data_IF_825741873434
#
_entry.id   IF_825741873434
#
_cell.length_a   1.000
_cell.length_b   1.000
_cell.length_c   1.000
_cell.angle_alpha   90.00
_cell.angle_beta   90.00
_cell.angle_gamma   90.00
#
_symmetry.space_group_name_H-M   'P 1'
#
loop_
_entity.id
_entity.type
_entity.pdbx_description
1 polymer ?
#
# COMPACT_ATOMS: atom_id res chain seq x y z
N UNK A 1 28.96 -24.63 -0.95
CA UNK A 1 28.84 -23.65 -0.02
C UNK A 1 28.85 -22.27 -0.97
N UNK A 2 27.04 -22.35 -1.31
CA UNK A 2 26.94 -20.84 -2.21
C UNK A 2 26.98 -19.92 -1.38
N UNK A 3 27.75 -18.71 -2.38
CA UNK A 3 28.33 -17.76 -2.09
C UNK A 3 27.25 -16.58 -1.52
N UNK A 4 26.66 -15.92 -0.72
CA UNK A 4 26.15 -15.46 0.08
C UNK A 4 26.71 -13.75 -1.01
N UNK A 5 26.36 -13.72 -1.64
CA UNK A 5 26.68 -12.26 -2.38
C UNK A 5 25.95 -11.61 -1.71
N UNK A 6 25.91 -10.51 -0.80
CA UNK A 6 24.97 -9.59 -0.64
C UNK A 6 25.02 -8.67 -1.94
N UNK A 7 24.22 -8.41 -2.75
CA UNK A 7 23.75 -7.46 -3.65
C UNK A 7 22.43 -6.95 -3.42
N UNK A 8 22.35 -5.42 -4.44
CA UNK A 8 21.22 -5.31 -4.01
C UNK A 8 19.95 -5.58 -4.72
N UNK A 9 18.81 -5.70 -4.28
CA UNK A 9 17.72 -6.58 -5.10
C UNK A 9 17.72 -6.31 -7.29
N UNK A 10 17.57 -7.69 -7.10
CA UNK A 10 17.44 -8.11 -8.52
C UNK A 10 16.35 -8.67 -8.99
N UNK A 11 15.22 -8.01 -9.59
CA UNK A 11 13.56 -9.46 -9.78
C UNK A 11 14.04 -10.40 -9.98
N UNK A 12 15.09 -10.99 -11.52
CA UNK A 12 15.29 -11.85 -11.58
C UNK A 12 15.92 -13.22 -10.85
N UNK A 13 16.70 -12.26 -10.14
CA UNK A 13 17.96 -13.17 -8.73
C UNK A 13 17.13 -14.35 -7.93
N UNK A 14 17.02 -15.90 -8.29
CA UNK A 14 16.52 -16.32 -7.18
C UNK A 14 17.69 -16.42 -5.74
N UNK A 15 18.06 -15.76 -5.43
CA UNK A 15 18.65 -15.49 -4.12
C UNK A 15 17.88 -15.47 -2.87
N UNK A 16 18.38 -16.13 -1.52
CA UNK A 16 17.66 -16.04 -0.89
C UNK A 16 17.41 -14.27 -0.09
N UNK A 17 18.11 -13.49 -0.35
CA UNK A 17 18.45 -11.88 -0.13
C UNK A 17 17.27 -11.60 -1.39
N UNK A 18 16.87 -11.43 -2.61
CA UNK A 18 16.06 -11.05 -2.92
C UNK A 18 14.82 -12.06 -3.06
N UNK A 19 14.65 -12.60 -2.85
CA UNK A 19 13.36 -13.41 -2.63
C UNK A 19 12.71 -13.58 -1.24
N UNK A 20 13.82 -12.80 0.05
CA UNK A 20 12.90 -11.98 1.26
C UNK A 20 12.20 -10.98 0.93
N UNK A 21 12.89 -9.92 -0.21
CA UNK A 21 12.50 -9.20 -0.56
C UNK A 21 11.28 -8.68 -1.38
N UNK A 22 11.25 -9.39 -2.20
CA UNK A 22 9.66 -9.65 -2.85
C UNK A 22 8.83 -10.42 -1.86
N UNK A 23 9.20 -11.17 -1.33
CA UNK A 23 7.92 -11.77 0.10
C UNK A 23 7.66 -10.62 0.95
N UNK A 24 8.89 -9.66 1.28
CA UNK A 24 7.92 -8.65 2.02
C UNK A 24 7.17 -7.60 1.68
N UNK A 25 7.85 -7.09 -0.15
CA UNK A 25 6.98 -6.29 -0.72
C UNK A 25 5.22 -6.48 -0.39
N UNK A 26 5.25 -7.89 -1.60
CA UNK A 26 4.22 -8.86 -1.39
C UNK A 26 3.51 -8.93 -0.13
N UNK A 27 3.88 -8.56 1.12
CA UNK A 27 3.45 -9.01 2.59
C UNK A 27 2.85 -7.14 3.20
N UNK A 28 3.59 -6.11 2.19
CA UNK A 28 3.16 -4.69 2.64
C UNK A 28 2.14 -4.39 1.54
N UNK A 29 2.31 -4.77 0.24
CA UNK A 29 0.31 -5.15 -0.57
C UNK A 29 -0.59 -4.84 0.69
N UNK A 30 -0.21 -6.61 0.92
CA UNK A 30 -1.38 -6.81 1.57
C UNK A 30 -2.07 -6.40 2.99
N UNK A 31 -1.34 -5.40 3.54
CA UNK A 31 -1.08 -5.06 4.86
C UNK A 31 -2.15 -3.26 4.52
N UNK A 32 -1.12 -2.94 3.38
CA UNK A 32 -1.56 -1.51 3.03
C UNK A 32 -3.04 -1.57 2.26
N UNK A 33 -3.74 -3.17 1.88
CA UNK A 33 -5.41 -3.17 1.95
C UNK A 33 -6.43 -2.58 3.04
N UNK A 34 -5.68 -3.04 4.18
CA UNK A 34 -6.10 -2.22 5.30
C UNK A 34 -6.29 -0.79 5.53
N UNK A 35 -5.03 -0.26 5.10
CA UNK A 35 -4.80 1.63 4.92
C UNK A 35 -5.91 2.09 4.20
N UNK A 36 -6.57 1.57 2.78
CA UNK A 36 -7.39 1.84 1.67
C UNK A 36 -8.64 1.99 2.78
N UNK A 37 -9.05 1.19 3.67
CA UNK A 37 -10.21 1.17 4.09
C UNK A 37 -10.80 1.92 5.24
N UNK A 38 -9.47 2.83 5.43
CA UNK A 38 -9.38 3.43 6.37
C UNK A 38 -10.08 4.98 6.55
N UNK A 39 -11.14 5.39 7.63
CA UNK A 39 -12.01 6.24 7.54
C UNK A 39 -10.56 7.59 7.49
N UNK A 40 -9.88 7.66 8.15
CA UNK A 40 -8.69 8.88 8.07
C UNK A 40 -8.16 8.64 6.99
N UNK A 41 -7.83 8.13 6.08
CA UNK A 41 -6.65 7.90 5.20
C UNK A 41 -8.07 8.15 3.98
N UNK A 42 -9.40 7.99 3.82
CA UNK A 42 -10.04 8.27 3.07
C UNK A 42 -10.61 9.78 3.18
N UNK A 43 -10.62 10.59 4.29
CA UNK A 43 -10.74 11.75 4.84
C UNK A 43 -9.90 12.03 4.13
N UNK A 44 -8.19 12.32 4.44
CA UNK A 44 -7.56 12.81 3.46
C UNK A 44 -7.01 12.74 2.47
N UNK A 45 -6.99 11.61 1.77
CA UNK A 45 -7.37 11.44 0.27
C UNK A 45 -8.47 12.38 -0.36
N UNK A 46 -9.21 12.15 -0.01
CA UNK A 46 -10.39 13.30 -0.66
C UNK A 46 -10.84 14.40 -0.17
N UNK A 47 -9.56 14.87 0.97
CA UNK A 47 -9.19 16.76 0.96
C UNK A 47 -8.01 17.10 -0.32
N UNK A 48 -7.13 15.66 -0.51
CA UNK A 48 -6.37 16.54 -1.77
C UNK A 48 -7.23 16.00 -3.33
N UNK A 49 -8.37 16.36 -3.57
CA UNK A 49 -8.82 16.15 -4.85
C UNK A 49 -8.74 17.02 -5.24
N UNK A 50 -8.46 17.63 -6.62
CA UNK A 50 -8.47 18.56 -7.39
C UNK A 50 -9.69 19.06 -8.09
N UNK A 51 -10.01 20.28 -8.57
CA UNK A 51 -11.49 20.88 -8.31
C UNK A 51 -11.66 20.08 -10.07
N UNK A 52 -10.79 20.07 -11.04
CA UNK A 52 -10.85 19.07 -12.11
C UNK A 52 -11.37 17.69 -11.64
N UNK A 53 -11.00 16.90 -11.05
CA UNK A 53 -11.42 15.81 -10.32
C UNK A 53 -12.78 15.92 -9.91
N UNK A 54 -12.92 16.53 -9.15
CA UNK A 54 -14.38 16.78 -8.72
C UNK A 54 -14.98 17.00 -9.39
N UNK A 55 -14.79 17.93 -10.47
CA UNK A 55 -15.64 18.04 -11.53
C UNK A 55 -16.04 16.94 -12.88
N UNK A 56 -15.23 15.93 -12.83
CA UNK A 56 -15.16 14.73 -13.02
C UNK A 56 -16.25 13.72 -12.83
N UNK A 57 -16.15 13.69 -11.23
CA UNK A 57 -17.10 12.87 -10.36
C UNK A 57 -18.31 13.20 -10.53
N UNK A 58 -18.40 14.63 -10.71
CA UNK A 58 -20.15 15.15 -10.58
C UNK A 58 -20.44 15.18 -12.17
N UNK A 59 -20.05 15.11 -12.74
CA UNK A 59 -20.28 14.56 -14.56
C UNK A 59 -20.36 13.45 -14.27
N UNK A 60 -19.63 12.17 -14.17
CA UNK A 60 -20.49 10.70 -13.61
C UNK A 60 -21.50 10.67 -13.05
N UNK A 61 -21.70 11.32 -12.14
CA UNK A 61 -22.68 10.80 -11.02
C UNK A 61 -24.13 11.59 -11.64
N UNK A 62 -24.13 12.84 -12.36
CA UNK A 62 -25.02 12.93 -13.44
C UNK A 62 -25.42 12.25 -14.35
N UNK A 63 -24.62 11.74 -14.91
CA UNK A 63 -24.46 10.83 -15.90
C UNK A 63 -25.75 9.23 -15.16
N UNK A 64 -25.82 9.22 -13.84
CA UNK A 64 -25.61 7.76 -13.40
C UNK A 64 -24.77 7.07 -13.43
N UNK A 65 -23.60 7.05 -13.29
CA UNK A 65 -22.35 6.34 -13.86
C UNK A 65 -21.62 6.27 -12.62
N UNK A 66 -22.23 5.65 -11.92
CA UNK A 66 -21.58 5.39 -10.19
C UNK A 66 -20.63 4.52 -10.48
N UNK A 67 -19.96 3.64 -11.45
CA UNK A 67 -18.88 2.97 -11.55
C UNK A 67 -17.64 3.85 -11.88
N UNK A 68 -17.77 5.07 -12.90
CA UNK A 68 -16.93 5.69 -13.40
C UNK A 68 -16.44 6.50 -12.10
N UNK A 69 -17.52 7.37 -11.88
CA UNK A 69 -17.16 8.20 -9.90
C UNK A 69 -16.51 7.29 -9.19
N UNK A 70 -16.91 5.89 -8.96
CA UNK A 70 -15.92 5.01 -8.10
C UNK A 70 -15.01 4.61 -8.64
N UNK A 71 -14.44 4.47 -10.04
CA UNK A 71 -13.04 4.30 -10.08
C UNK A 71 -12.10 5.77 -9.96
N UNK A 72 -12.69 7.07 -10.33
CA UNK A 72 -11.81 7.89 -9.89
C UNK A 72 -11.35 8.53 -8.71
N UNK A 73 -12.04 7.98 -7.72
CA UNK A 73 -11.86 7.73 -5.92
C UNK A 73 -11.05 6.83 -6.19
N UNK A 74 -11.26 5.22 -6.37
CA UNK A 74 -10.40 4.21 -5.90
C UNK A 74 -8.99 4.49 -6.63
N UNK A 75 -8.75 5.33 -7.70
CA UNK A 75 -7.36 6.15 -7.98
C UNK A 75 -6.93 7.18 -7.25
N UNK A 76 -7.77 7.72 -6.97
CA UNK A 76 -7.15 9.44 -6.24
C UNK A 76 -6.69 8.31 -4.43
N UNK A 77 -7.15 7.27 -4.06
CA UNK A 77 -7.14 6.92 -2.35
C UNK A 77 -5.53 6.19 -2.76
N UNK A 78 -5.59 5.43 -4.07
CA UNK A 78 -4.45 4.80 -4.13
C UNK A 78 -2.69 5.48 -4.42
N UNK A 79 -3.24 6.69 -5.20
CA UNK A 79 -2.30 7.57 -5.52
C UNK A 79 -1.74 8.52 -4.32
N UNK A 80 -2.86 8.70 -3.44
CA UNK A 80 -2.45 9.24 -2.06
C UNK A 80 -1.43 8.44 -1.19
N UNK A 81 -1.99 6.99 -1.00
CA UNK A 81 -0.85 6.10 -0.12
C UNK A 81 0.00 5.95 -0.75
N UNK A 82 0.22 5.74 -2.67
CA UNK A 82 1.46 5.45 -2.84
C UNK A 82 2.21 6.49 -2.34
N UNK A 83 1.77 7.71 -2.55
CA UNK A 83 2.76 8.94 -1.86
C UNK A 83 3.06 9.10 -1.13
N UNK A 84 2.58 8.91 -0.02
CA UNK A 84 2.18 8.48 1.49
C UNK A 84 3.31 7.86 1.94
N UNK A 85 3.52 6.27 1.28
CA UNK A 85 4.65 5.19 1.85
C UNK A 85 5.92 5.98 0.87
N UNK A 86 5.95 6.23 -0.18
CA UNK A 86 7.06 6.87 -1.32
C UNK A 86 7.40 7.71 -0.25
N UNK A 87 6.92 8.80 0.11
CA UNK A 87 7.71 9.84 0.76
C UNK A 87 8.31 9.74 2.12
N UNK A 88 7.81 8.54 3.32
CA UNK A 88 8.25 7.80 4.18
C UNK A 88 9.58 6.82 3.93
N UNK A 89 9.24 6.17 3.10
CA UNK A 89 10.88 5.60 2.51
C UNK A 89 11.84 6.04 2.32
N UNK A 90 11.58 7.48 1.33
CA UNK A 90 12.49 8.60 1.01
C UNK A 90 13.31 8.99 2.14
N UNK A 91 12.48 9.84 3.35
CA UNK A 91 12.54 10.87 4.29
C UNK A 91 13.30 10.07 5.37
N UNK A 92 12.56 8.78 5.58
CA UNK A 92 13.25 7.79 7.04
C UNK A 92 14.55 6.59 6.14
N UNK A 93 14.50 6.89 5.10
CA UNK A 93 15.25 5.45 4.77
C UNK A 93 14.92 4.09 5.05
N UNK A 94 13.33 4.05 4.90
CA UNK A 94 12.92 2.60 5.46
C UNK A 94 12.47 1.60 4.91
N UNK A 95 11.94 0.00 4.76
CA UNK A 95 11.51 -0.57 3.71
C UNK A 95 10.05 0.31 3.33
N UNK A 96 9.38 -0.43 2.24
CA UNK A 96 8.01 -0.84 2.02
C UNK A 96 7.24 -0.62 3.62
N UNK A 97 7.53 -2.33 3.56
CA UNK A 97 6.60 -2.80 5.17
C UNK A 97 7.03 -1.88 6.21
N UNK A 98 7.95 -1.55 6.70
CA UNK A 98 8.20 -0.44 7.64
C UNK A 98 7.19 1.03 7.18
N UNK A 99 6.94 1.16 6.15
CA UNK A 99 6.52 2.19 5.80
C UNK A 99 4.82 1.98 6.32
N UNK A 100 4.32 1.10 5.71
CA UNK A 100 3.03 0.26 5.91
C UNK A 100 2.78 0.37 7.15
N UNK A 101 3.53 -0.66 7.92
CA UNK A 101 3.85 -0.56 9.14
C UNK A 101 3.39 0.48 10.01
N UNK A 102 4.30 1.31 9.74
CA UNK A 102 4.30 3.20 10.31
C UNK A 102 2.99 3.78 10.45
N UNK A 103 1.87 3.55 9.04
CA UNK A 103 0.90 4.22 8.79
C UNK A 103 -0.64 3.29 9.38
N UNK A 104 0.10 1.78 9.13
CA UNK A 104 -0.85 1.15 9.71
C UNK A 104 -1.13 1.92 11.38
N UNK A 105 -0.27 2.20 11.93
CA UNK A 105 0.00 2.75 13.46
C UNK A 105 -1.13 3.78 13.84
N UNK A 106 -0.64 4.88 12.60
CA UNK A 106 -0.87 6.46 12.74
C UNK A 106 -2.01 6.23 12.47
N UNK A 107 -2.48 5.84 11.49
CA UNK A 107 -4.35 5.61 10.96
C UNK A 107 -5.04 4.92 12.04
N UNK A 108 -4.58 4.03 12.88
CA UNK A 108 -4.88 3.00 13.61
C UNK A 108 -5.86 2.06 12.97
N UNK A 109 -5.34 1.99 11.87
CA UNK A 109 -5.65 0.69 10.75
C UNK A 109 -5.42 -0.20 11.09
N UNK A 110 -6.39 -1.72 11.29
CA UNK A 110 -6.36 -2.77 11.58
C UNK A 110 -6.24 -3.74 10.39
N UNK A 111 -5.11 -4.08 9.91
CA UNK A 111 -5.34 -5.48 8.82
C UNK A 111 -6.16 -6.69 9.23
N UNK A 112 -6.39 -7.41 8.46
CA UNK A 112 -7.37 -8.41 8.95
C UNK A 112 -6.05 -8.87 9.49
N UNK A 113 -6.69 -10.52 9.96
CA UNK A 113 -5.85 -11.12 10.87
C UNK A 113 -5.28 -12.23 9.70
N UNK A 114 -3.77 -11.75 9.87
CA UNK A 114 -3.46 -13.26 8.96
C UNK A 114 -3.58 -14.44 9.41
N UNK A 115 -4.16 -15.31 8.68
CA UNK A 115 -4.38 -16.60 8.87
C UNK A 115 -3.08 -17.39 9.58
N UNK A 116 -2.84 -17.88 10.40
CA UNK A 116 -1.94 -18.35 11.47
C UNK A 116 -1.14 -19.59 10.43
N UNK A 117 -0.27 -19.60 9.80
CA UNK A 117 0.11 -20.87 9.11
C UNK A 117 0.51 -21.33 9.94
N UNK A 118 0.38 -23.21 9.89
CA UNK A 118 0.26 -23.50 11.45
C UNK A 118 1.79 -24.55 11.19
N UNK A 119 2.41 -24.12 10.02
CA UNK A 119 4.15 -24.62 10.34
C UNK A 119 4.59 -23.63 11.18
N UNK A 120 4.40 -22.07 11.69
CA UNK A 120 4.96 -20.89 12.14
C UNK A 120 4.34 -21.39 13.75
N UNK A 121 3.90 -22.51 13.99
CA UNK A 121 3.57 -22.78 15.25
C UNK A 121 4.48 -23.14 16.32
N UNK A 122 5.35 -24.21 15.16
CA UNK A 122 6.26 -24.93 16.20
C UNK A 122 7.73 -24.25 15.59
N UNK A 123 8.17 -23.69 17.08
CA UNK A 123 9.52 -23.43 17.08
C UNK A 123 10.00 -23.41 18.64
#
# INVERSE_FOLDING_TARGET
>A
MSSTRCHPYHPQCGCATCSRHELSDERADVLAGALHRSGFVLSEALGELTNDQLALIAGHLADGNDEGAAEILRTAIADYLSQLISDRVDDVDCSRIEAVQHYLTVYEAKPAPVAEMPWRVAA
#
